data_IF_723733200538
#
_entry.id   IF_723733200538
#
_cell.length_a   1.000
_cell.length_b   1.000
_cell.length_c   1.000
_cell.angle_alpha   90.00
_cell.angle_beta   90.00
_cell.angle_gamma   90.00
#
_symmetry.space_group_name_H-M   'P 1'
#
loop_
_entity.id
_entity.type
_entity.pdbx_description
1 polymer ?
#
# COMPACT_ATOMS: atom_id res chain seq x y z
N UNK A 1 0.24 -21.20 2.79
CA UNK A 1 0.12 -20.12 2.04
C UNK A 1 1.53 -19.38 2.00
N UNK A 2 2.01 -19.12 1.01
CA UNK A 2 3.46 -18.63 1.01
C UNK A 2 3.05 -17.09 2.12
N UNK A 3 4.21 -16.83 2.39
CA UNK A 3 4.76 -15.22 3.29
C UNK A 3 4.20 -14.07 2.17
N UNK A 4 4.14 -14.43 1.34
CA UNK A 4 4.47 -13.51 0.33
C UNK A 4 3.47 -13.38 -0.38
N UNK A 5 2.18 -14.03 -0.52
CA UNK A 5 1.00 -14.24 -0.73
C UNK A 5 -0.17 -13.23 -0.69
N UNK A 6 -0.07 -12.22 0.11
CA UNK A 6 -0.63 -11.16 0.26
C UNK A 6 -0.19 -9.76 1.01
N UNK A 7 -0.08 -8.85 0.75
CA UNK A 7 0.25 -7.56 1.66
C UNK A 7 -1.23 -6.41 1.44
N UNK A 8 -1.39 -5.88 2.73
CA UNK A 8 -2.41 -5.06 2.76
C UNK A 8 -1.55 -4.14 2.89
N UNK A 9 -1.65 -2.81 2.41
CA UNK A 9 -1.66 -1.32 2.38
C UNK A 9 -2.16 -0.50 3.11
N UNK A 10 -2.36 0.18 3.91
CA UNK A 10 -3.50 1.40 4.42
C UNK A 10 -2.67 2.76 4.25
N UNK A 11 -3.24 3.98 3.56
CA UNK A 11 -3.25 4.90 3.17
C UNK A 11 -3.98 6.25 3.46
N UNK A 12 -3.42 7.10 4.21
CA UNK A 12 -3.90 8.71 4.33
C UNK A 12 -3.23 10.03 3.56
N UNK A 13 -3.97 10.81 4.01
CA UNK A 13 -3.37 12.26 3.29
C UNK A 13 -3.37 12.01 1.54
N UNK A 14 -4.40 11.06 0.86
CA UNK A 14 -4.63 11.31 -0.34
C UNK A 14 -6.21 10.38 -0.89
N UNK A 15 -6.16 10.55 -2.04
CA UNK A 15 -7.54 9.72 -2.31
C UNK A 15 -7.60 8.73 -2.86
N UNK A 16 -8.52 7.92 -3.12
CA UNK A 16 -8.58 6.36 -3.93
C UNK A 16 -7.97 6.86 -5.54
N UNK A 17 -8.65 7.94 -6.67
CA UNK A 17 -8.13 8.30 -7.68
C UNK A 17 -7.18 8.73 -7.40
N UNK A 18 -6.56 9.67 -6.62
CA UNK A 18 -4.99 9.84 -6.50
C UNK A 18 -4.29 8.92 -6.59
N UNK A 19 -4.56 8.12 -5.27
CA UNK A 19 -3.78 6.45 -5.56
C UNK A 19 -3.58 5.82 -6.84
N UNK A 20 -4.84 5.59 -7.58
CA UNK A 20 -5.07 5.19 -8.77
C UNK A 20 -4.31 5.30 -9.82
N UNK A 21 -3.84 6.74 -9.76
CA UNK A 21 -3.21 8.23 -10.94
C UNK A 21 -1.77 7.54 -10.54
N UNK A 22 -1.25 7.39 -9.24
CA UNK A 22 0.05 7.49 -9.07
C UNK A 22 0.72 5.94 -9.23
N UNK A 23 -0.11 4.92 -8.92
CA UNK A 23 0.02 3.45 -9.28
C UNK A 23 0.04 3.63 -10.68
N UNK A 24 -0.87 3.32 -11.60
CA UNK A 24 -0.81 3.96 -13.05
C UNK A 24 0.74 4.27 -13.81
N UNK A 25 0.89 5.39 -13.54
CA UNK A 25 1.96 6.27 -13.36
C UNK A 25 3.37 5.40 -13.10
N UNK A 26 3.28 5.16 -11.66
CA UNK A 26 3.81 4.11 -11.34
C UNK A 26 4.90 2.78 -11.81
N UNK A 27 3.84 2.50 -12.35
CA UNK A 27 3.90 0.77 -12.83
C UNK A 27 4.01 0.65 -14.60
N UNK A 28 3.40 2.10 -15.24
CA UNK A 28 3.38 2.18 -16.61
C UNK A 28 1.46 1.33 -16.78
N UNK A 29 0.54 0.88 -16.30
CA UNK A 29 -0.42 0.55 -16.43
C UNK A 29 -1.44 1.01 -16.07
N UNK A 30 -2.98 0.54 -16.18
CA UNK A 30 -3.95 1.46 -15.91
C UNK A 30 -5.24 0.57 -15.58
N UNK A 31 -6.03 1.08 -14.63
CA UNK A 31 -6.64 0.62 -13.69
C UNK A 31 -7.66 -0.28 -14.61
N UNK A 32 -8.02 -1.11 -14.08
CA UNK A 32 -9.51 -1.89 -14.71
C UNK A 32 -10.52 -1.73 -13.45
N UNK A 33 -11.77 -0.29 -13.29
CA UNK A 33 -12.18 -0.41 -12.36
C UNK A 33 -11.12 -0.25 -10.94
N UNK A 34 -10.69 -1.01 -10.84
CA UNK A 34 -10.10 -0.98 -8.79
C UNK A 34 -8.75 -2.09 -9.18
N UNK A 35 -8.72 -2.79 -10.10
CA UNK A 35 -7.39 -3.24 -10.21
C UNK A 35 -6.42 -3.07 -11.54
N UNK A 36 -5.28 -3.10 -11.01
CA UNK A 36 -4.15 -3.10 -12.04
C UNK A 36 -2.72 -3.84 -11.69
N UNK A 37 -3.11 -4.63 -13.26
CA UNK A 37 -2.06 -6.16 -13.15
C UNK A 37 -0.77 -5.09 -13.39
N UNK A 38 0.58 -5.44 -12.79
CA UNK A 38 1.93 -4.93 -12.69
C UNK A 38 2.32 -6.69 -13.11
N UNK A 39 2.70 -7.41 -14.29
CA UNK A 39 3.64 -8.45 -14.38
C UNK A 39 3.06 -9.63 -13.95
N UNK A 40 3.33 -10.31 -12.38
CA UNK A 40 2.44 -11.13 -12.16
C UNK A 40 1.65 -11.09 -10.79
N UNK A 41 1.79 -9.66 -10.81
CA UNK A 41 1.44 -9.28 -9.59
C UNK A 41 -0.22 -8.20 -9.67
N UNK A 42 -1.12 -8.69 -9.03
CA UNK A 42 -2.83 -7.92 -9.01
C UNK A 42 -2.41 -6.75 -7.81
N UNK A 43 -2.81 -5.88 -8.16
CA UNK A 43 -2.92 -4.41 -7.47
C UNK A 43 -4.48 -4.07 -7.32
N UNK A 44 -5.28 -4.07 -6.34
CA UNK A 44 -6.38 -3.54 -5.99
C UNK A 44 -6.31 -2.07 -5.31
N UNK A 45 -7.02 -1.30 -5.56
CA UNK A 45 -7.25 0.26 -4.52
C UNK A 45 -8.65 0.38 -4.20
N UNK A 46 -8.50 0.17 -3.30
CA UNK A 46 -10.53 0.71 -2.77
C UNK A 46 -10.46 1.52 -1.28
N UNK A 47 -11.70 2.61 -1.32
CA UNK A 47 -12.04 3.04 -0.18
C UNK A 47 -11.94 1.72 1.26
N UNK A 48 -11.06 2.44 2.29
CA UNK A 48 -10.88 1.00 3.11
C UNK A 48 -12.55 1.04 3.82
N UNK A 49 -13.11 -0.41 4.14
CA UNK A 49 -14.05 -0.41 4.69
C UNK A 49 -14.36 0.15 5.94
N UNK A 50 -12.91 0.21 7.01
CA UNK A 50 -12.78 0.75 8.44
C UNK A 50 -12.77 1.86 8.41
N UNK A 51 -13.10 2.39 7.40
CA UNK A 51 -12.57 4.23 7.56
C UNK A 51 -13.60 4.95 8.12
N UNK A 52 -13.75 5.53 9.11
CA UNK A 52 -14.35 6.81 9.97
C UNK A 52 -14.16 7.78 9.12
N UNK A 53 -15.42 8.82 9.32
CA UNK A 53 -15.54 10.03 8.69
C UNK A 53 -14.87 11.09 9.74
N UNK A 54 -14.51 10.72 10.99
CA UNK A 54 -14.19 11.79 12.37
C UNK A 54 -12.53 12.13 11.90
N UNK A 55 -11.78 11.80 10.87
CA UNK A 55 -10.63 12.10 10.05
C UNK A 55 -9.63 11.21 10.39
N UNK A 56 -8.16 11.93 9.90
CA UNK A 56 -6.99 10.67 9.98
C UNK A 56 -6.70 10.80 11.17
N UNK A 57 -6.57 9.80 12.17
CA UNK A 57 -4.99 9.77 13.53
C UNK A 57 -4.34 9.07 12.45
N UNK A 58 -2.94 9.66 13.31
CA UNK A 58 -1.96 9.47 12.36
C UNK A 58 -1.69 7.85 13.23
N UNK A 59 -1.98 7.26 14.70
CA UNK A 59 -1.90 6.45 15.05
C UNK A 59 -3.01 5.41 14.96
N UNK A 60 -3.93 5.20 14.40
CA UNK A 60 -4.37 4.61 13.90
C UNK A 60 -4.99 4.28 12.38
N UNK A 61 -3.84 3.94 11.99
CA UNK A 61 -3.75 3.41 10.70
C UNK A 61 -4.51 2.71 9.92
N UNK A 62 -5.57 1.79 10.61
CA UNK A 62 -6.17 0.63 10.81
C UNK A 62 -7.66 1.51 10.08
N UNK A 63 -7.71 2.97 10.36
CA UNK A 63 -8.78 3.17 9.78
C UNK A 63 -8.66 4.44 9.15
N UNK A 64 -7.63 4.75 8.17
CA UNK A 64 -6.98 5.64 7.45
C UNK A 64 -8.00 5.20 5.72
N UNK A 65 -8.22 6.27 4.82
CA UNK A 65 -9.28 6.27 4.06
C UNK A 65 -8.88 5.13 2.43
N UNK A 66 -7.81 4.95 2.31
CA UNK A 66 -7.75 4.19 1.86
C UNK A 66 -6.81 2.79 1.63
N UNK A 67 -7.21 1.57 1.21
CA UNK A 67 -6.34 0.48 1.37
C UNK A 67 -6.30 -0.09 -0.22
N UNK A 68 -4.71 -0.91 -0.04
CA UNK A 68 -4.42 -0.94 -1.42
C UNK A 68 -4.22 -2.56 -1.00
N UNK A 69 -4.10 -3.58 -1.71
CA UNK A 69 -3.85 -5.05 -1.98
C UNK A 69 -3.24 -5.15 -2.84
N UNK A 70 -2.60 -5.96 -2.20
CA UNK A 70 -1.52 -6.79 -3.32
C UNK A 70 -1.32 -7.91 -3.38
N UNK A 71 -1.79 -8.80 -4.80
CA UNK A 71 -1.51 -10.45 -4.51
C UNK A 71 -0.51 -10.89 -5.60
N UNK A 72 0.37 -12.24 -5.49
CA UNK A 72 0.73 -12.76 -6.68
C UNK A 72 -0.22 -13.73 -7.30
N UNK A 73 -0.05 -13.34 -9.08
CA UNK A 73 -0.87 -14.39 -9.69
C UNK A 73 -0.38 -15.57 -9.45
N UNK A 74 0.80 -15.45 -9.66
CA UNK A 74 1.71 -17.32 -9.49
C UNK A 74 2.80 -17.31 -8.55
N UNK A 75 2.75 -18.73 -8.19
CA UNK A 75 4.33 -18.72 -7.22
C UNK A 75 5.34 -17.80 -7.90
N UNK A 76 5.33 -17.65 -9.39
CA UNK A 76 6.99 -16.35 -9.56
C UNK A 76 6.68 -15.37 -9.20
N UNK A 77 5.39 -14.68 -9.39
CA UNK A 77 4.90 -13.33 -8.44
C UNK A 77 5.58 -13.48 -6.68
N UNK A 78 5.47 -13.97 -6.51
CA UNK A 78 5.67 -14.55 -5.04
C UNK A 78 7.37 -13.46 -4.68
N UNK A 79 7.92 -13.62 -5.97
CA UNK A 79 9.66 -13.17 -6.15
C UNK A 79 9.88 -12.09 -6.20
N UNK A 80 8.85 -11.02 -6.42
CA UNK A 80 8.51 -10.13 -6.99
C UNK A 80 7.75 -9.30 -5.75
N UNK A 81 7.07 -9.96 -4.99
CA UNK A 81 6.25 -9.22 -4.01
C UNK A 81 6.58 -7.86 -2.80
N UNK A 82 7.92 -8.56 -2.28
CA UNK A 82 8.78 -7.41 -1.66
C UNK A 82 9.02 -6.13 -2.41
N UNK A 83 9.54 -6.44 -3.56
CA UNK A 83 9.97 -5.47 -4.37
C UNK A 83 8.65 -4.37 -4.75
N UNK A 84 8.04 -5.18 -5.42
CA UNK A 84 6.75 -4.23 -5.90
C UNK A 84 6.32 -3.45 -4.57
N UNK A 85 6.29 -3.71 -3.26
CA UNK A 85 5.23 -3.66 -2.20
C UNK A 85 6.34 -2.09 -1.94
N UNK A 86 7.41 -2.55 -2.15
CA UNK A 86 8.52 -1.78 -1.64
C UNK A 86 8.32 -0.33 -2.15
N UNK A 87 8.30 -0.43 -3.62
CA UNK A 87 7.99 0.70 -4.63
C UNK A 87 6.66 1.33 -4.70
N UNK A 88 5.56 0.67 -4.18
CA UNK A 88 4.37 1.39 -3.94
C UNK A 88 4.42 2.25 -2.24
N UNK A 89 5.03 1.92 -1.32
CA UNK A 89 5.32 2.64 -0.27
C UNK A 89 5.96 4.13 -0.50
N UNK A 90 7.47 3.54 -0.94
CA UNK A 90 8.29 4.74 -1.38
C UNK A 90 7.32 5.62 -2.18
N UNK A 91 7.19 5.10 -3.25
CA UNK A 91 5.86 6.21 -4.27
C UNK A 91 4.84 6.58 -3.67
N UNK A 92 4.36 6.53 -2.39
CA UNK A 92 3.48 6.77 -1.43
C UNK A 92 4.15 8.09 -0.79
N UNK A 93 4.92 7.72 -0.28
CA UNK A 93 5.75 9.06 0.74
C UNK A 93 6.13 10.21 -0.10
N UNK A 94 6.75 10.14 -1.09
CA UNK A 94 7.52 10.69 -2.25
C UNK A 94 5.93 11.82 -2.39
N UNK A 95 5.18 11.51 -2.42
CA UNK A 95 3.60 11.78 -2.63
C UNK A 95 3.19 12.22 -1.41
N UNK A 96 3.77 12.75 -0.42
CA UNK A 96 3.43 12.95 0.97
C UNK A 96 2.44 12.67 1.15
N UNK A 97 1.77 11.27 1.41
CA UNK A 97 1.11 10.78 1.46
C UNK A 97 1.37 9.58 2.81
N UNK A 98 0.72 9.64 3.70
CA UNK A 98 1.00 8.32 4.84
C UNK A 98 0.65 7.04 4.70
N UNK A 99 1.21 5.91 4.65
CA UNK A 99 1.43 4.83 3.75
C UNK A 99 2.19 3.48 5.19
N UNK A 100 1.24 2.59 4.86
CA UNK A 100 1.74 1.30 6.18
C UNK A 100 1.29 0.52 5.71
N UNK A 101 2.06 -0.98 5.46
CA UNK A 101 2.18 -1.94 4.87
C UNK A 101 1.85 -3.04 6.20
N UNK A 102 0.44 -4.08 6.31
CA UNK A 102 0.48 -4.79 7.06
C UNK A 102 0.39 -6.07 6.57
N UNK A 103 1.54 -7.14 6.84
CA UNK A 103 1.66 -7.97 5.75
C UNK A 103 2.56 -9.04 6.61
N UNK A 104 3.06 -10.52 6.27
CA UNK A 104 3.68 -11.34 6.71
C UNK A 104 5.32 -11.04 6.74
N UNK A 105 5.41 -10.25 5.50
CA UNK A 105 6.96 -9.72 5.27
C UNK A 105 7.15 -7.78 5.48
N UNK A 106 6.42 -7.84 6.60
CA UNK A 106 6.63 -6.45 6.88
C UNK A 106 8.18 -5.80 6.90
N UNK A 107 9.19 -7.15 7.37
CA UNK A 107 10.60 -6.95 8.23
C UNK A 107 11.14 -6.62 7.29
N UNK A 108 10.73 -7.35 6.00
CA UNK A 108 11.65 -6.86 4.95
C UNK A 108 11.29 -5.48 4.33
N UNK A 109 10.40 -5.07 4.26
CA UNK A 109 10.06 -3.48 3.68
C UNK A 109 10.45 -2.35 4.36
N UNK A 110 10.99 -1.37 3.41
CA UNK A 110 11.48 -0.16 4.17
C UNK A 110 10.66 0.20 5.84
N UNK A 111 11.34 0.63 6.66
CA UNK A 111 10.78 1.27 7.73
C UNK A 111 9.80 -0.12 8.64
N UNK A 112 10.02 -1.07 8.19
CA UNK A 112 9.34 -2.53 8.70
C UNK A 112 7.55 -2.14 8.14
N UNK A 113 7.05 -1.81 6.80
CA UNK A 113 6.33 -1.29 5.87
C UNK A 113 5.70 -0.25 6.16
N UNK A 114 6.31 0.69 7.11
CA UNK A 114 6.34 2.19 7.42
C UNK A 114 5.69 2.22 8.96
N UNK A 115 5.55 1.02 9.54
CA UNK A 115 5.45 1.32 11.27
C UNK A 115 6.80 2.51 11.52
N UNK A 116 7.39 2.22 11.32
CA UNK A 116 8.93 2.66 12.19
C UNK A 116 8.83 4.37 11.76
N UNK A 117 8.21 4.89 10.61
CA UNK A 117 8.07 6.47 10.18
C UNK A 117 7.00 6.91 10.64
N UNK A 118 5.67 6.45 11.10
CA UNK A 118 5.14 6.86 11.67
C UNK A 118 6.30 7.44 13.30
N UNK A 119 6.25 6.41 13.93
CA UNK A 119 6.74 7.00 15.19
C UNK A 119 7.62 7.69 15.93
N UNK A 120 8.58 8.33 14.49
CA UNK A 120 9.18 9.60 14.25
C UNK A 120 8.47 11.05 13.87
N UNK A 121 7.41 10.91 13.36
CA UNK A 121 6.95 11.88 13.21
C UNK A 121 6.21 12.35 14.58
N UNK A 122 6.09 12.25 15.71
CA UNK A 122 5.35 12.74 17.04
C UNK A 122 6.29 13.02 17.93
N UNK A 123 7.68 13.13 17.28
CA UNK A 123 8.50 13.78 18.33
C UNK A 123 9.10 14.83 17.98
N UNK A 124 8.18 15.36 17.54
CA UNK A 124 8.73 16.74 16.30
C UNK A 124 7.61 17.79 16.45
#
# INVERSE_FOLDING_TARGET
>A
MSRYSYCKILVANITVDETQRLLSSLCGGAFERRTLTVGEMEIEVRRNPDAQADGVQPDDFVRWPVQIETEPMTPHGETTAVKTVSRILEALWDAQAQAVAACDFEDELPWMGGIQRLRQSDDS
#
